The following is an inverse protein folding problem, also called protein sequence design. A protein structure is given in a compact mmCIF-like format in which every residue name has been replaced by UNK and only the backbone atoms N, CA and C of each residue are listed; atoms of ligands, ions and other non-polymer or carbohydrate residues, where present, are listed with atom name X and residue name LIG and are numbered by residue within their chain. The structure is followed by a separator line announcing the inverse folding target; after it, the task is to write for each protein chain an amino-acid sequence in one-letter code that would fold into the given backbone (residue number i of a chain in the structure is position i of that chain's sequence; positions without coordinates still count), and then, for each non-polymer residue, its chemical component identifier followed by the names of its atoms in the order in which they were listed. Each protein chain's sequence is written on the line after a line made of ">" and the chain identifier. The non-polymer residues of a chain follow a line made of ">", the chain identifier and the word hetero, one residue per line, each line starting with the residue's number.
data_IF_386396914459
#
_entry.id   IF_386396914459
#
_cell.length_a   1.000
_cell.length_b   1.000
_cell.length_c   1.000
_cell.angle_alpha   90.00
_cell.angle_beta   90.00
_cell.angle_gamma   90.00
#
_symmetry.space_group_name_H-M   'P 1'
#
loop_
_entity.id
_entity.type
_entity.pdbx_description
1 polymer ?
#
# COMPACT_ATOMS: atom_id res chain seq x y z
N UNK A 1 8.68 -1.83 -7.11
CA UNK A 1 8.86 -1.96 -5.74
C UNK A 1 9.95 -0.79 -5.07
N UNK A 2 9.20 -0.37 -4.12
CA UNK A 2 9.44 1.31 -3.82
C UNK A 2 11.36 1.30 -3.24
N UNK A 3 11.98 0.27 -3.60
CA UNK A 3 13.64 0.65 -3.39
C UNK A 3 14.18 0.54 -1.89
N UNK A 4 12.55 0.32 -1.30
CA UNK A 4 13.04 -0.62 0.22
C UNK A 4 13.45 -1.57 0.61
N UNK A 5 14.73 -2.02 1.10
CA UNK A 5 15.00 -3.29 1.37
C UNK A 5 14.25 -3.87 2.82
N UNK A 6 13.02 -3.97 2.21
CA UNK A 6 12.22 -4.80 3.30
C UNK A 6 11.72 -6.22 3.21
N UNK A 7 12.60 -6.47 1.88
CA UNK A 7 11.90 -8.01 1.73
C UNK A 7 12.86 -9.49 2.98
N UNK A 8 11.55 -9.80 3.31
CA UNK A 8 12.03 -10.52 4.81
C UNK A 8 11.46 -10.21 6.58
N UNK A 9 11.29 -8.90 5.88
CA UNK A 9 11.01 -7.87 7.47
C UNK A 9 9.41 -8.17 7.74
N UNK A 10 9.34 -7.87 8.71
CA UNK A 10 8.00 -7.34 8.94
C UNK A 10 8.09 -5.93 9.45
N UNK A 11 6.84 -5.19 8.53
CA UNK A 11 7.00 -3.53 9.34
C UNK A 11 5.23 -3.61 9.12
N UNK A 12 4.62 -2.83 9.89
CA UNK A 12 3.67 -2.52 10.06
C UNK A 12 3.13 -0.94 9.75
N UNK A 13 2.01 -0.43 8.86
CA UNK A 13 1.88 1.00 8.79
C UNK A 13 0.83 1.47 8.02
N UNK A 14 0.42 2.10 8.68
CA UNK A 14 -1.27 2.26 7.54
C UNK A 14 -1.15 2.75 6.30
N UNK A 15 -2.00 2.55 5.61
CA UNK A 15 -2.55 3.17 4.17
C UNK A 15 -3.80 3.00 3.94
N UNK A 16 -4.56 3.50 2.64
CA UNK A 16 -5.77 4.00 2.54
C UNK A 16 -5.71 3.25 1.10
N UNK A 17 -6.93 2.89 0.51
CA UNK A 17 -7.36 2.09 -0.02
C UNK A 17 -8.95 2.74 -1.01
N UNK A 18 -8.73 2.85 -2.15
CA UNK A 18 -10.12 3.51 -2.99
C UNK A 18 -10.30 2.45 -4.12
N UNK A 19 -11.59 2.36 -4.02
CA UNK A 19 -12.14 1.86 -5.14
C UNK A 19 -13.25 2.65 -6.03
N UNK A 20 -13.21 2.11 -7.61
CA UNK A 20 -13.99 2.54 -8.30
C UNK A 20 -14.76 1.81 -8.79
N UNK A 21 -16.03 1.75 -8.53
CA UNK A 21 -16.99 1.02 -9.23
C UNK A 21 -17.89 1.62 -10.78
N UNK A 22 -18.49 0.34 -11.80
CA UNK A 22 -19.05 1.28 -12.70
C UNK A 22 -19.94 -0.48 -13.38
N UNK A 23 -21.01 -0.33 -12.86
CA UNK A 23 -21.97 -0.78 -12.90
C UNK A 23 -21.92 -2.46 -11.82
N UNK A 24 -21.03 -2.30 -11.16
CA UNK A 24 -20.56 -3.56 -10.43
C UNK A 24 -19.79 -4.93 -11.51
N UNK A 25 -18.88 -5.08 -10.92
CA UNK A 25 -18.10 -4.99 -9.76
C UNK A 25 -16.86 -4.00 -9.58
N UNK A 26 -16.16 -3.74 -9.22
CA UNK A 26 -15.08 -3.13 -8.68
C UNK A 26 -14.24 -3.06 -10.29
N UNK A 27 -14.21 -1.88 -10.81
CA UNK A 27 -13.46 -1.47 -11.77
C UNK A 27 -11.78 -1.10 -11.52
N UNK A 28 -11.41 -0.30 -11.04
CA UNK A 28 -10.36 -0.12 -10.56
C UNK A 28 -10.07 0.26 -9.07
N UNK A 29 -9.03 -0.16 -8.47
CA UNK A 29 -8.64 -0.09 -7.16
C UNK A 29 -7.19 0.71 -6.95
N UNK A 30 -7.03 1.77 -6.40
CA UNK A 30 -5.98 2.36 -6.20
C UNK A 30 -5.36 2.47 -4.19
N UNK A 31 -4.23 1.97 -4.24
CA UNK A 31 -3.71 2.24 -2.93
C UNK A 31 -2.99 3.23 -2.54
N UNK A 32 -2.80 3.98 -1.41
CA UNK A 32 -1.63 4.80 -1.06
C UNK A 32 -1.23 3.75 -0.01
N UNK A 33 0.59 4.27 -0.05
CA UNK A 33 0.77 3.48 1.20
C UNK A 33 1.87 4.75 1.75
N UNK A 34 2.25 4.92 3.16
CA UNK A 34 2.66 5.50 4.34
C UNK A 34 4.63 4.75 4.24
N UNK A 35 5.18 4.96 3.12
CA UNK A 35 6.37 4.51 2.95
C UNK A 35 7.87 4.44 3.86
N UNK A 36 7.68 6.32 4.40
CA UNK A 36 8.08 6.44 5.43
C UNK A 36 8.50 5.76 6.40
N UNK A 37 7.03 5.55 7.29
CA UNK A 37 6.87 4.74 8.05
C UNK A 37 7.08 3.28 8.02
N UNK A 38 7.16 2.86 6.46
CA UNK A 38 8.01 1.69 6.88
C UNK A 38 9.48 1.50 6.56
N UNK A 39 10.09 2.72 6.37
CA UNK A 39 11.58 2.48 6.16
C UNK A 39 11.81 2.96 7.30
N UNK A 40 11.40 3.68 8.15
CA UNK A 40 11.38 3.83 9.91
C UNK A 40 11.51 2.68 10.49
N UNK A 41 11.19 1.37 9.51
CA UNK A 41 10.93 0.26 10.55
C UNK A 41 12.08 -0.78 10.14
N UNK A 42 13.20 -0.51 9.13
CA UNK A 42 13.76 -1.12 8.72
C UNK A 42 15.62 -0.58 8.79
#
# INVERSE_FOLDING_TARGET
>A
MFGLPAIGRRAQFTGNVFYEFLDEPIRNVWSIIDQPAIAAQL
#
